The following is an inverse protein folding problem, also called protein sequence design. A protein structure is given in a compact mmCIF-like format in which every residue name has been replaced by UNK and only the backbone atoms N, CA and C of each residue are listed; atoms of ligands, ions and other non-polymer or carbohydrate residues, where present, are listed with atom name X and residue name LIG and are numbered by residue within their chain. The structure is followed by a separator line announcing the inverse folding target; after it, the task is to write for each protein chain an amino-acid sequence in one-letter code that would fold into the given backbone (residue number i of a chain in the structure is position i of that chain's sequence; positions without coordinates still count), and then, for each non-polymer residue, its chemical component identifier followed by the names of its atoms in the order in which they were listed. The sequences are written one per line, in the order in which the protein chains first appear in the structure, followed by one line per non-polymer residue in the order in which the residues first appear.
data_IF_333578711495
#
_entry.id   IF_333578711495
#
_cell.length_a   1.000
_cell.length_b   1.000
_cell.length_c   1.000
_cell.angle_alpha   90.00
_cell.angle_beta   90.00
_cell.angle_gamma   90.00
#
_symmetry.space_group_name_H-M   'P 1'
#
loop_
_entity.id
_entity.type
_entity.pdbx_description
1 polymer ?
#
# COMPACT_ATOMS: atom_id res chain seq x y z
N UNK A 1 42.22 -44.54 -25.68
CA UNK A 1 42.88 -45.10 -25.50
C UNK A 1 41.75 -45.75 -24.11
N UNK A 2 41.02 -46.82 -24.65
CA UNK A 2 40.82 -48.04 -23.54
C UNK A 2 39.48 -47.50 -22.86
N UNK A 3 38.12 -48.19 -23.11
CA UNK A 3 37.38 -49.09 -23.52
C UNK A 3 37.14 -49.95 -22.07
N UNK A 4 36.14 -50.68 -21.51
CA UNK A 4 35.48 -51.30 -21.69
C UNK A 4 34.47 -51.59 -20.18
N UNK A 5 33.21 -51.77 -20.45
CA UNK A 5 32.19 -52.62 -21.38
C UNK A 5 31.93 -53.82 -20.31
N UNK A 6 30.43 -53.88 -20.04
CA UNK A 6 29.89 -54.95 -19.98
C UNK A 6 29.78 -55.87 -18.31
N UNK A 7 28.32 -56.49 -17.88
CA UNK A 7 27.54 -56.81 -18.37
C UNK A 7 26.30 -57.06 -17.32
N UNK A 8 24.95 -56.91 -17.49
CA UNK A 8 23.95 -58.06 -17.63
C UNK A 8 23.73 -59.11 -16.06
N UNK A 9 23.21 -59.07 -15.66
CA UNK A 9 22.02 -60.33 -15.69
C UNK A 9 21.07 -60.45 -15.26
N UNK A 10 19.56 -60.56 -15.63
CA UNK A 10 18.14 -60.94 -15.78
C UNK A 10 18.00 -62.18 -14.31
N UNK A 11 16.78 -62.03 -13.82
CA UNK A 11 15.77 -62.86 -13.51
C UNK A 11 14.51 -62.06 -13.08
N UNK A 12 13.53 -62.55 -13.35
CA UNK A 12 12.38 -63.22 -13.92
C UNK A 12 11.93 -63.70 -12.43
N UNK A 13 10.07 -63.67 -12.75
CA UNK A 13 8.72 -64.13 -12.25
C UNK A 13 8.50 -63.75 -11.22
N UNK A 14 7.33 -63.50 -11.23
CA UNK A 14 5.92 -63.67 -10.28
C UNK A 14 4.77 -63.11 -10.60
N UNK A 15 3.73 -63.51 -11.29
CA UNK A 15 2.61 -62.73 -11.38
C UNK A 15 1.65 -62.64 -9.81
N UNK A 16 0.31 -62.04 -10.18
CA UNK A 16 -0.43 -61.38 -9.34
C UNK A 16 -1.50 -60.53 -9.83
N UNK A 17 -2.60 -60.71 -10.28
CA UNK A 17 -3.44 -59.89 -11.16
C UNK A 17 -4.35 -59.33 -9.69
N UNK A 18 -4.57 -58.34 -9.31
CA UNK A 18 -5.47 -57.84 -8.46
C UNK A 18 -5.97 -56.12 -9.13
N UNK A 19 -7.06 -55.84 -9.80
CA UNK A 19 -7.79 -54.86 -10.21
C UNK A 19 -7.55 -53.66 -8.89
N UNK A 20 -7.31 -52.81 -9.02
CA UNK A 20 -7.55 -51.49 -8.28
C UNK A 20 -7.49 -50.31 -8.69
N UNK A 21 -9.02 -49.70 -8.82
CA UNK A 21 -9.62 -48.37 -9.24
C UNK A 21 -7.84 -47.21 -9.03
N UNK A 22 -8.34 -46.90 -10.33
CA UNK A 22 -7.49 -45.01 -10.63
C UNK A 22 -8.47 -44.39 -9.96
N UNK A 23 -7.65 -43.78 -8.91
CA UNK A 23 -8.21 -42.68 -8.30
C UNK A 23 -7.13 -41.58 -8.60
N UNK A 24 -7.80 -40.46 -9.99
CA UNK A 24 -7.42 -39.06 -10.14
C UNK A 24 -7.00 -38.26 -9.33
N UNK A 25 -6.01 -38.18 -8.72
CA UNK A 25 -6.02 -37.14 -7.33
C UNK A 25 -5.49 -36.03 -8.53
N UNK A 26 -6.57 -34.99 -8.77
CA UNK A 26 -6.28 -33.54 -9.39
C UNK A 26 -5.07 -32.99 -8.23
N UNK A 27 -4.61 -32.56 -8.36
CA UNK A 27 -3.91 -31.31 -7.82
C UNK A 27 -4.82 -30.18 -7.84
N UNK A 28 -5.73 -29.77 -6.87
CA UNK A 28 -6.06 -28.50 -7.16
C UNK A 28 -5.54 -27.47 -6.06
N UNK A 29 -4.94 -26.79 -7.46
CA UNK A 29 -3.96 -25.53 -7.05
C UNK A 29 -5.04 -24.72 -6.14
N UNK A 30 -5.18 -24.15 -5.01
CA UNK A 30 -5.22 -23.64 -4.11
C UNK A 30 -5.03 -21.92 -4.43
N UNK A 31 -5.63 -21.37 -5.46
CA UNK A 31 -6.11 -20.09 -5.69
C UNK A 31 -6.29 -19.65 -4.25
N UNK A 32 -5.09 -19.08 -3.67
CA UNK A 32 -6.10 -18.14 -2.43
C UNK A 32 -6.51 -17.02 -3.27
N UNK A 33 -7.58 -17.20 -3.31
CA UNK A 33 -8.59 -15.45 -2.88
C UNK A 33 -8.20 -15.31 -1.60
N UNK A 34 -7.26 -13.85 -1.55
CA UNK A 34 -7.27 -13.01 -0.49
C UNK A 34 -9.13 -12.31 -0.19
N UNK A 35 -9.57 -12.86 0.39
CA UNK A 35 -10.50 -12.62 0.73
C UNK A 35 -10.65 -11.56 1.49
N UNK A 36 -10.16 -10.14 1.23
CA UNK A 36 -10.00 -8.60 1.74
C UNK A 36 -11.82 -8.50 2.34
N UNK A 37 -11.63 -8.53 3.93
CA UNK A 37 -12.69 -8.19 4.51
C UNK A 37 -12.97 -6.66 4.83
N UNK A 38 -14.16 -6.25 3.81
CA UNK A 38 -14.39 -4.98 4.34
C UNK A 38 -14.58 -4.81 5.00
N UNK A 39 -14.62 -3.79 5.80
CA UNK A 39 -15.37 -3.01 7.18
C UNK A 39 -16.62 -2.62 7.03
N UNK A 40 -17.37 -2.03 7.88
CA UNK A 40 -18.28 -1.33 7.80
C UNK A 40 -18.38 0.25 7.04
N UNK A 41 -17.60 1.03 6.65
CA UNK A 41 -16.87 2.03 5.56
C UNK A 41 -16.86 1.65 4.02
N UNK A 42 -16.83 0.42 3.78
CA UNK A 42 -16.58 -0.55 2.73
C UNK A 42 -14.95 0.03 2.22
N UNK A 43 -14.32 0.03 3.41
CA UNK A 43 -12.76 -0.13 2.98
C UNK A 43 -12.35 -1.34 3.57
N UNK A 44 -10.98 -1.82 2.97
CA UNK A 44 -10.36 -2.76 3.30
C UNK A 44 -9.40 -2.75 5.04
N UNK A 45 -9.03 -3.50 5.23
CA UNK A 45 -8.05 -3.46 6.16
C UNK A 45 -7.47 -2.66 6.12
N UNK A 46 -6.51 -2.45 6.91
CA UNK A 46 -5.12 -1.63 6.64
C UNK A 46 -4.04 -2.29 6.45
N UNK A 47 -3.63 -2.37 5.50
CA UNK A 47 -2.51 -3.32 5.23
C UNK A 47 -1.01 -2.27 5.08
N UNK A 48 -0.33 -3.30 6.23
CA UNK A 48 0.78 -2.80 6.71
C UNK A 48 2.03 -3.01 5.40
N UNK A 49 2.39 -2.32 4.39
CA UNK A 49 3.29 -2.44 3.33
C UNK A 49 4.99 -2.18 4.49
N UNK A 50 5.50 -3.20 3.85
CA UNK A 50 7.10 -2.74 4.03
C UNK A 50 7.32 -1.65 3.21
N UNK A 51 8.42 -1.34 3.96
CA UNK A 51 9.35 0.12 3.48
C UNK A 51 10.62 -0.08 4.00
N UNK A 52 11.23 0.65 2.34
CA UNK A 52 12.47 0.72 2.58
C UNK A 52 13.31 1.39 3.64
N UNK A 53 14.07 0.72 4.66
CA UNK A 53 14.96 1.54 5.74
C UNK A 53 15.21 2.80 5.39
N UNK A 54 15.75 2.96 4.14
CA UNK A 54 16.16 4.13 3.58
C UNK A 54 16.04 4.69 1.91
N UNK A 55 15.05 5.01 2.11
CA UNK A 55 14.70 5.76 0.89
C UNK A 55 15.78 6.74 0.58
N UNK A 56 15.65 6.89 -1.04
CA UNK A 56 16.58 7.82 -1.57
C UNK A 56 15.76 9.23 -2.44
N UNK A 57 16.27 9.98 -2.08
CA UNK A 57 16.03 11.43 -2.82
C UNK A 57 16.45 10.95 -4.39
N UNK A 58 15.46 11.40 -5.34
CA UNK A 58 15.53 11.24 -6.84
C UNK A 58 15.39 12.28 -7.16
N UNK A 59 16.03 13.59 -8.15
CA UNK A 59 15.01 14.05 -8.92
C UNK A 59 15.05 13.32 -10.64
N UNK A 60 13.83 12.90 -10.26
CA UNK A 60 13.51 12.20 -11.68
C UNK A 60 11.83 11.92 -11.64
N UNK A 61 11.02 11.99 -12.75
CA UNK A 61 9.18 11.86 -13.03
C UNK A 61 9.63 9.95 -12.24
N UNK A 62 8.39 10.32 -11.22
CA UNK A 62 8.22 9.29 -10.46
C UNK A 62 6.74 8.55 -10.72
N UNK A 63 6.58 7.38 -11.20
CA UNK A 63 5.17 6.67 -12.02
C UNK A 63 4.53 5.79 -11.15
N UNK A 64 3.31 5.58 -11.00
CA UNK A 64 2.90 4.02 -10.34
C UNK A 64 3.98 2.81 -10.02
N UNK A 65 4.14 2.68 -11.42
CA UNK A 65 4.75 1.65 -11.60
C UNK A 65 6.42 1.42 -10.76
N UNK A 66 7.00 2.41 -9.89
CA UNK A 66 8.26 2.19 -9.61
C UNK A 66 7.38 2.36 -7.95
N UNK A 67 6.79 2.06 -7.56
CA UNK A 67 6.29 1.80 -6.13
C UNK A 67 5.57 0.28 -6.00
N UNK A 68 5.78 -0.15 -4.96
CA UNK A 68 5.29 -1.60 -4.58
C UNK A 68 3.72 -1.60 -4.83
N UNK A 69 3.15 -0.43 -4.26
CA UNK A 69 1.42 0.07 -3.93
C UNK A 69 0.93 1.22 -4.82
N UNK A 70 -0.17 1.22 -5.25
CA UNK A 70 -0.63 2.09 -5.59
C UNK A 70 -1.95 2.27 -4.83
N UNK A 71 -1.98 3.69 -4.05
CA UNK A 71 -1.41 4.61 -4.28
C UNK A 71 0.47 4.36 -3.53
N UNK A 72 1.13 4.42 -3.48
CA UNK A 72 2.56 4.41 -2.90
C UNK A 72 1.86 4.48 -1.33
N UNK A 73 3.10 3.82 -0.69
CA UNK A 73 2.31 3.70 0.83
C UNK A 73 4.65 4.20 1.48
N UNK A 74 5.54 4.49 0.87
CA UNK A 74 6.71 4.90 0.88
C UNK A 74 7.23 4.39 -0.59
N UNK A 75 8.89 4.55 0.04
CA UNK A 75 9.89 4.56 -1.45
C UNK A 75 10.77 5.27 -1.62
N UNK A 76 11.62 5.42 -2.73
CA UNK A 76 12.55 6.50 -3.23
C UNK A 76 11.34 7.45 -3.92
N UNK A 77 11.96 9.22 -3.53
CA UNK A 77 11.15 9.89 -3.84
C UNK A 77 11.88 11.18 -4.20
N UNK A 78 11.13 12.48 -4.33
CA UNK A 78 11.83 14.02 -5.41
C UNK A 78 12.40 14.26 -4.13
N UNK A 79 13.37 15.26 -4.28
CA UNK A 79 14.16 16.12 -3.03
C UNK A 79 13.58 17.00 -2.38
N UNK A 80 12.10 18.10 -2.95
CA UNK A 80 11.28 18.43 -2.23
C UNK A 80 10.13 18.04 -2.02
N UNK A 81 9.52 17.95 -0.53
CA UNK A 81 7.66 17.44 -0.56
C UNK A 81 7.56 18.43 -1.39
N UNK A 82 6.04 17.45 -0.83
CA UNK A 82 4.32 18.26 -1.08
C UNK A 82 4.38 19.03 -0.05
N UNK A 83 3.28 20.36 0.21
CA UNK A 83 2.91 20.27 1.02
C UNK A 83 1.90 19.86 1.53
N UNK A 84 1.92 19.67 3.14
CA UNK A 84 0.48 19.13 4.10
C UNK A 84 -0.04 20.62 3.86
N UNK A 85 -1.57 19.89 4.32
CA UNK A 85 -2.70 21.27 4.80
C UNK A 85 -3.19 21.60 3.67
N UNK A 86 -2.96 20.84 2.01
CA UNK A 86 -3.55 21.37 1.32
C UNK A 86 -4.56 19.84 0.31
N UNK A 87 -5.59 20.49 -0.36
CA UNK A 87 -6.11 19.67 -1.29
C UNK A 87 -5.76 20.09 -2.69
N UNK A 88 -5.43 19.07 -3.19
CA UNK A 88 -4.86 19.10 -4.80
C UNK A 88 -5.20 18.78 -5.70
N UNK A 89 -6.35 18.95 -6.50
CA UNK A 89 -7.30 19.34 -7.57
C UNK A 89 -6.58 18.77 -8.74
N UNK A 90 -5.61 19.20 -9.01
CA UNK A 90 -4.29 18.30 -10.19
C UNK A 90 -3.89 17.93 -9.18
N UNK A 91 -3.04 16.59 -10.02
CA UNK A 91 -2.37 15.61 -9.37
C UNK A 91 -0.87 16.04 -9.36
N UNK A 92 -0.17 16.06 -8.22
CA UNK A 92 1.10 16.47 -8.23
C UNK A 92 1.78 15.53 -8.50
N UNK A 93 3.33 15.88 -8.80
CA UNK A 93 4.81 14.83 -8.64
C UNK A 93 4.34 13.88 -7.67
N UNK A 94 4.36 12.30 -8.12
CA UNK A 94 4.20 11.14 -7.22
C UNK A 94 4.98 11.19 -5.93
N UNK A 95 6.74 11.47 -6.42
CA UNK A 95 7.16 11.84 -5.90
C UNK A 95 7.66 12.76 -4.24
N UNK A 96 6.59 13.70 -4.38
CA UNK A 96 6.77 14.71 -3.88
C UNK A 96 5.79 14.52 -2.77
N UNK A 97 4.49 13.74 -3.24
CA UNK A 97 3.53 13.09 -2.07
C UNK A 97 4.44 11.90 -1.41
N UNK A 98 5.25 10.78 -1.65
CA UNK A 98 6.09 10.14 -1.42
C UNK A 98 6.75 10.88 -0.36
N UNK A 99 7.53 12.05 -0.19
CA UNK A 99 8.38 12.75 0.14
C UNK A 99 7.36 13.15 1.91
N UNK A 100 6.01 13.73 1.26
CA UNK A 100 5.26 14.33 2.52
C UNK A 100 4.96 12.55 3.65
N UNK A 101 4.91 11.64 2.67
CA UNK A 101 4.11 10.27 3.77
C UNK A 101 5.91 10.10 4.67
N UNK A 102 7.12 10.17 4.15
CA UNK A 102 8.39 10.00 4.78
C UNK A 102 8.15 11.36 5.79
N UNK A 103 7.70 12.56 6.17
CA UNK A 103 7.61 13.28 7.19
C UNK A 103 6.43 13.05 7.96
N UNK A 104 5.96 11.59 8.02
CA UNK A 104 4.73 10.98 8.79
C UNK A 104 3.32 11.63 8.37
N UNK A 105 3.21 12.23 7.13
CA UNK A 105 1.88 12.28 6.66
C UNK A 105 1.00 11.77 6.61
N UNK A 106 -0.64 11.71 6.42
CA UNK A 106 -1.49 10.91 5.47
C UNK A 106 -1.88 11.64 4.47
N UNK A 107 -2.18 10.81 3.31
CA UNK A 107 -2.50 11.28 2.48
C UNK A 107 -3.61 10.60 1.58
N UNK A 108 -4.67 11.34 1.17
CA UNK A 108 -6.37 10.46 0.95
C UNK A 108 -5.85 10.77 -0.74
N UNK A 109 -5.94 9.54 -1.29
CA UNK A 109 -6.12 9.64 -2.61
C UNK A 109 -7.69 9.49 -3.15
N UNK A 110 -7.69 10.12 -4.39
CA UNK A 110 -9.34 10.45 -4.51
C UNK A 110 -9.00 10.10 -6.05
N UNK A 111 -10.37 9.61 -6.99
CA UNK A 111 -10.02 9.14 -8.27
C UNK A 111 -11.62 9.17 -8.73
N UNK A 112 -11.88 9.98 -9.37
CA UNK A 112 -13.22 9.98 -10.14
C UNK A 112 -14.15 10.17 -9.32
N UNK A 113 -13.87 11.38 -8.44
CA UNK A 113 -15.45 11.41 -6.77
C UNK A 113 -16.24 12.01 -7.39
N UNK A 114 -17.26 12.08 -6.98
CA UNK A 114 -18.54 13.16 -7.22
C UNK A 114 -18.04 14.58 -6.64
N UNK A 115 -18.55 15.63 -7.04
CA UNK A 115 -18.72 16.60 -6.25
C UNK A 115 -19.03 16.91 -5.10
N UNK A 116 -19.70 16.00 -4.58
CA UNK A 116 -20.44 15.66 -3.30
C UNK A 116 -19.59 14.88 -2.12
N UNK A 117 -19.08 13.88 -2.96
CA UNK A 117 -18.14 12.64 -2.33
C UNK A 117 -16.67 13.88 -2.08
N UNK A 118 -16.19 14.44 -2.77
CA UNK A 118 -15.34 15.19 -2.98
C UNK A 118 -15.20 16.14 -1.37
N UNK A 119 -16.39 17.21 -1.24
CA UNK A 119 -16.55 17.88 -0.59
C UNK A 119 -16.48 16.88 0.92
N UNK A 120 -17.38 15.94 0.80
CA UNK A 120 -17.26 15.23 2.54
C UNK A 120 -15.69 14.46 2.62
N UNK A 121 -15.06 14.43 1.81
CA UNK A 121 -13.58 13.48 1.79
C UNK A 121 -12.86 15.27 2.71
N UNK A 122 -12.79 16.00 1.65
CA UNK A 122 -12.44 17.69 1.90
C UNK A 122 -13.08 18.27 3.57
N UNK A 123 -14.20 18.08 3.81
CA UNK A 123 -14.49 18.01 4.63
C UNK A 123 -14.05 17.01 6.36
N UNK A 124 -14.15 16.23 6.26
CA UNK A 124 -13.20 14.90 6.83
C UNK A 124 -11.87 15.10 7.24
N UNK A 125 -11.28 15.53 6.20
CA UNK A 125 -9.72 16.12 6.27
C UNK A 125 -9.59 17.32 7.36
N UNK A 126 -10.41 18.50 6.51
CA UNK A 126 -10.44 19.69 7.50
C UNK A 126 -10.59 19.49 8.90
N UNK A 127 -11.27 18.52 9.19
CA UNK A 127 -12.14 18.39 10.82
C UNK A 127 -10.75 17.58 11.37
N UNK A 128 -9.89 16.87 10.79
CA UNK A 128 -8.98 16.12 11.58
C UNK A 128 -7.83 17.01 12.10
N UNK A 129 -7.77 17.93 10.79
CA UNK A 129 -6.51 19.54 11.00
C UNK A 129 -7.21 20.14 11.88
N UNK A 130 -8.09 20.63 12.38
CA UNK A 130 -8.43 21.09 13.06
C UNK A 130 -8.42 21.09 14.45
N UNK A 131 -8.45 19.43 14.83
CA UNK A 131 -7.70 18.60 15.94
C UNK A 131 -5.90 18.94 16.16
N UNK A 132 -5.72 19.46 15.19
CA UNK A 132 -3.83 19.45 15.17
C UNK A 132 -3.03 18.32 14.33
N UNK A 133 -3.84 17.89 13.44
CA UNK A 133 -2.99 17.22 12.40
C UNK A 133 -2.75 17.82 10.97
N UNK A 134 -1.39 18.58 11.49
CA UNK A 134 -1.37 19.29 9.95
C UNK A 134 -0.66 19.07 8.95
N UNK A 135 0.10 17.70 9.01
CA UNK A 135 0.84 16.54 7.81
C UNK A 135 -0.06 16.38 7.09
N UNK A 136 -1.69 16.91 6.58
CA UNK A 136 -2.52 15.86 5.57
C UNK A 136 -2.56 16.29 4.56
N UNK A 137 -2.90 16.08 3.53
CA UNK A 137 -3.18 15.92 1.83
C UNK A 137 -3.96 15.22 1.46
N UNK A 138 -4.92 15.36 0.76
CA UNK A 138 -5.54 15.09 -0.25
C UNK A 138 -5.51 15.26 -2.07
N UNK A 139 -5.41 14.08 -2.34
CA UNK A 139 -4.51 14.32 -4.22
C UNK A 139 -5.40 13.45 -4.60
N UNK A 140 -5.69 14.61 -5.97
CA UNK A 140 -6.24 13.59 -7.20
C UNK A 140 -4.76 12.44 -7.35
N UNK A 141 -5.40 10.86 -7.79
CA UNK A 141 -4.74 9.82 -8.72
C UNK A 141 -5.73 9.65 -9.52
N UNK A 142 -5.42 10.22 -10.80
CA UNK A 142 -6.14 9.25 -12.01
C UNK A 142 -5.77 7.87 -12.07
N UNK A 143 -4.82 7.05 -11.34
CA UNK A 143 -4.09 5.93 -11.70
C UNK A 143 -4.58 4.96 -10.89
N UNK A 144 -5.39 5.47 -9.99
CA UNK A 144 -5.46 4.62 -8.87
C UNK A 144 -7.29 4.06 -9.23
N UNK A 145 -6.75 2.59 -8.78
CA UNK A 145 -7.85 1.41 -9.52
C UNK A 145 -9.14 1.44 -8.20
N UNK A 146 -9.11 2.28 -7.30
CA UNK A 146 -10.51 2.38 -6.25
C UNK A 146 -10.63 4.01 -6.59
N UNK A 147 -11.83 4.33 -5.80
CA UNK A 147 -12.28 5.38 -6.15
C UNK A 147 -11.86 6.55 -4.84
N UNK A 148 -11.43 5.99 -3.54
CA UNK A 148 -11.04 6.64 -2.18
C UNK A 148 -9.40 5.48 -1.92
N UNK A 149 -8.82 6.17 -1.54
CA UNK A 149 -7.47 5.22 -0.85
C UNK A 149 -7.02 6.33 0.64
N UNK A 150 -6.42 5.77 1.66
CA UNK A 150 -5.70 6.63 2.68
C UNK A 150 -4.10 5.84 2.90
N UNK A 151 -3.12 6.43 2.30
CA UNK A 151 -1.89 5.83 2.53
C UNK A 151 -1.20 6.89 3.46
N UNK A 152 -0.43 6.00 4.19
CA UNK A 152 0.73 6.95 5.56
C UNK A 152 2.42 6.27 5.16
N UNK A 153 3.24 6.69 5.58
CA UNK A 153 4.54 5.48 5.54
C UNK A 153 4.66 4.41 6.24
N UNK A 154 4.46 3.10 5.19
CA UNK A 154 4.20 1.81 5.48
C UNK A 154 2.85 1.51 5.73
N UNK A 155 2.04 2.20 5.58
CA UNK A 155 0.06 1.77 5.69
C UNK A 155 -0.91 2.01 4.96
N UNK A 156 -1.47 1.26 4.24
CA UNK A 156 -2.72 1.51 3.20
C UNK A 156 -3.67 0.83 3.38
N UNK A 157 -4.91 1.75 2.72
CA UNK A 157 -6.21 1.05 3.14
C UNK A 157 -6.68 1.64 1.80
N UNK A 158 -7.58 1.28 1.11
CA UNK A 158 -8.50 1.07 -0.25
C UNK A 158 -10.03 1.09 0.41
N UNK A 159 -10.57 1.79 -0.57
CA UNK A 159 -11.88 2.02 0.00
C UNK A 159 -12.49 2.39 -1.39
N UNK A 160 -14.16 1.13 -1.91
CA UNK A 160 -14.34 1.27 -2.96
C UNK A 160 -15.96 2.33 -3.06
N UNK A 161 -16.02 2.98 -2.32
CA UNK A 161 -16.76 4.13 -2.56
C UNK A 161 -15.74 5.34 -1.65
N UNK A 162 -16.47 6.60 -2.10
CA UNK A 162 -15.62 7.92 -1.07
C UNK A 162 -15.89 7.62 0.64
N UNK A 163 -15.19 7.38 1.30
CA UNK A 163 -15.30 6.71 3.04
C UNK A 163 -14.68 7.62 3.60
N UNK A 164 -15.46 9.22 4.25
CA UNK A 164 -15.36 9.91 4.49
C UNK A 164 -14.31 9.56 6.35
N UNK A 165 -15.39 9.29 6.70
CA UNK A 165 -15.45 8.22 8.06
C UNK A 165 -13.98 7.22 8.33
N UNK A 166 -13.61 6.93 7.13
CA UNK A 166 -12.35 5.95 7.50
C UNK A 166 -11.08 6.88 8.23
N UNK A 167 -11.39 8.29 7.49
CA UNK A 167 -9.87 9.20 7.65
C UNK A 167 -9.93 9.50 9.10
N UNK A 168 -10.39 9.85 9.80
CA UNK A 168 -9.97 9.93 11.50
C UNK A 168 -9.57 8.99 11.79
N UNK A 169 -9.88 7.67 12.18
CA UNK A 169 -9.06 6.68 12.68
C UNK A 169 -7.66 6.15 11.89
N UNK A 170 -7.62 6.49 10.88
CA UNK A 170 -6.71 6.03 10.12
C UNK A 170 -5.36 7.22 9.88
N UNK A 171 -6.07 8.35 10.38
CA UNK A 171 -5.27 9.53 10.70
C UNK A 171 -4.79 9.58 12.17
N UNK A 172 -5.78 9.25 12.78
CA UNK A 172 -5.02 8.52 14.40
C UNK A 172 -4.22 7.51 14.69
N UNK A 173 -4.14 7.03 14.02
CA UNK A 173 -3.35 5.47 13.94
C UNK A 173 -1.76 5.38 13.36
N UNK A 174 -2.10 6.43 12.31
CA UNK A 174 -0.81 6.05 11.55
C UNK A 174 -0.14 7.73 10.80
N UNK A 175 -0.42 8.87 11.30
CA UNK A 175 0.11 9.99 11.21
C UNK A 175 1.48 9.97 12.21
N UNK A 176 1.80 10.68 11.69
CA UNK A 176 3.69 10.25 12.43
C UNK A 176 4.11 8.83 12.14
N UNK A 177 3.62 8.06 11.59
CA UNK A 177 4.05 6.41 12.09
C UNK A 177 5.27 6.50 12.09
N UNK A 178 5.63 5.20 13.23
CA UNK A 178 7.02 5.31 13.96
C UNK A 178 7.91 4.22 12.75
N UNK A 179 7.27 3.76 11.48
CA UNK A 179 7.92 3.39 10.47
C UNK A 179 8.37 4.02 9.21
N UNK A 180 8.51 5.80 9.43
CA UNK A 180 8.91 6.74 9.22
C UNK A 180 10.02 7.25 9.63
N UNK A 181 11.07 7.27 8.90
CA UNK A 181 12.83 7.44 9.24
C UNK A 181 12.39 8.92 9.73
N UNK A 182 12.02 9.95 9.22
CA UNK A 182 11.95 10.96 9.20
C UNK A 182 11.01 11.75 10.71
N UNK A 183 9.62 10.86 10.48
CA UNK A 183 8.50 11.60 11.43
C UNK A 183 8.83 12.27 12.84
N UNK A 184 10.20 12.01 13.45
CA UNK A 184 10.73 12.47 14.70
C UNK A 184 11.31 14.00 13.97
N UNK A 185 11.53 13.96 12.65
CA UNK A 185 12.46 15.16 12.63
C UNK A 185 11.68 16.33 12.36
N UNK A 186 9.60 15.81 11.66
CA UNK A 186 9.20 17.03 11.72
C UNK A 186 9.09 17.63 12.72
N UNK A 187 9.00 17.65 14.19
CA UNK A 187 8.40 18.56 14.61
C UNK A 187 9.19 17.36 16.31
N UNK A 188 10.41 17.74 16.59
CA UNK A 188 10.76 17.22 18.19
C UNK A 188 10.70 15.87 18.94
N UNK A 189 9.76 15.04 17.64
CA UNK A 189 9.75 13.43 18.71
C UNK A 189 8.40 13.37 19.65
N UNK A 190 7.61 14.16 19.94
CA UNK A 190 6.85 14.05 20.69
C UNK A 190 5.13 14.27 20.59
N UNK A 191 5.09 14.60 18.84
CA UNK A 191 4.23 15.01 18.65
C UNK A 191 3.15 14.23 17.77
N UNK A 192 1.71 13.83 17.92
CA UNK A 192 0.90 13.22 16.87
C UNK A 192 0.27 14.61 16.47
N UNK A 193 0.19 15.85 17.53
CA UNK A 193 -0.81 17.50 17.56
C UNK A 193 0.54 18.55 17.44
N UNK A 194 1.67 18.58 16.92
CA UNK A 194 2.38 19.55 16.70
C UNK A 194 1.91 20.40 15.27
N UNK A 195 1.85 21.61 14.99
CA UNK A 195 1.96 22.41 13.80
C UNK A 195 2.89 21.98 12.60
N UNK A 196 3.13 22.17 11.53
CA UNK A 196 4.32 22.21 10.97
C UNK A 196 5.93 23.09 11.11
N UNK A 197 6.26 22.59 11.32
CA UNK A 197 7.62 23.34 12.19
C UNK A 197 7.92 24.11 10.54
#
# INVERSE_FOLDING_TARGET
MVLIAALAALAACGGGDEETTSTTTSAESADTESTTTADASGCSEVEEVEVLAFAQHKDQEFVAADYETNPPAGGDHNPEPLQGGNFYAEPPRLGEAVHLLEHGAVIGWTNDLAPEEQEAIEEAFNEVFQEGYYQLAAVENPELEVPFALSAWGALQTCESAAPEAIAPFVEEWYASPKSSESALACDGTARRLPPC
#
